data_IF_487160861221
#
_entry.id   IF_487160861221
#
_cell.length_a   1.000
_cell.length_b   1.000
_cell.length_c   1.000
_cell.angle_alpha   90.00
_cell.angle_beta   90.00
_cell.angle_gamma   90.00
#
_symmetry.space_group_name_H-M   'P 1'
#
loop_
_entity.id
_entity.type
_entity.pdbx_description
1 polymer ?
#
# COMPACT_ATOMS: atom_id res chain seq x y z
N UNK A 1 27.77 32.54 -44.84
CA UNK A 1 28.76 32.03 -44.07
C UNK A 1 29.51 32.63 -43.42
N UNK A 2 29.92 32.90 -42.16
CA UNK A 2 31.29 33.68 -42.01
C UNK A 2 31.66 32.70 -40.70
N UNK A 3 33.37 32.59 -40.80
CA UNK A 3 33.77 31.43 -40.50
C UNK A 3 34.73 32.64 -39.42
N UNK A 4 34.43 31.80 -38.27
CA UNK A 4 35.93 32.55 -36.97
C UNK A 4 37.29 32.03 -37.47
N UNK A 5 38.01 32.91 -37.57
CA UNK A 5 39.57 32.73 -38.45
C UNK A 5 40.53 32.48 -36.80
N UNK A 6 40.01 33.10 -35.68
CA UNK A 6 41.22 33.08 -34.78
C UNK A 6 40.90 31.69 -33.48
N UNK A 7 41.74 31.27 -33.22
CA UNK A 7 42.39 30.01 -32.45
C UNK A 7 42.04 30.68 -31.20
N UNK A 8 41.17 30.16 -30.24
CA UNK A 8 40.72 30.27 -28.88
C UNK A 8 42.42 30.24 -27.81
N UNK A 9 43.14 31.38 -27.82
CA UNK A 9 43.56 31.45 -26.80
C UNK A 9 43.76 31.96 -24.99
N UNK A 10 43.83 30.08 -24.60
CA UNK A 10 43.19 30.78 -23.27
C UNK A 10 41.36 31.03 -22.85
N UNK A 11 40.89 29.80 -22.17
CA UNK A 11 39.81 29.85 -21.29
C UNK A 11 40.11 30.04 -19.70
N UNK A 12 39.75 31.01 -19.26
CA UNK A 12 40.01 31.42 -17.60
C UNK A 12 38.46 30.46 -16.73
N UNK A 13 38.78 29.24 -16.63
CA UNK A 13 37.24 28.53 -15.28
C UNK A 13 37.35 30.00 -14.42
N UNK A 14 36.31 30.33 -14.03
CA UNK A 14 35.28 31.09 -13.08
C UNK A 14 35.52 30.35 -11.70
N UNK A 15 35.71 30.77 -10.65
CA UNK A 15 35.81 30.31 -9.55
C UNK A 15 33.83 29.87 -9.13
N UNK A 16 34.16 28.69 -8.89
CA UNK A 16 32.80 28.10 -8.43
C UNK A 16 32.20 28.33 -6.91
N UNK A 17 32.60 29.99 -6.87
CA UNK A 17 31.78 30.67 -5.49
C UNK A 17 30.62 31.79 -5.64
N UNK A 18 29.57 31.11 -5.87
CA UNK A 18 28.02 31.30 -5.99
C UNK A 18 27.24 30.56 -6.37
N UNK A 19 26.27 29.50 -6.15
CA UNK A 19 26.15 28.92 -6.53
C UNK A 19 24.84 28.80 -5.85
N UNK A 20 24.01 30.17 -6.54
CA UNK A 20 22.64 30.56 -5.56
C UNK A 20 22.31 29.02 -5.21
N UNK A 21 21.21 28.44 -4.37
CA UNK A 21 20.44 27.33 -4.84
C UNK A 21 19.42 27.23 -6.00
N UNK A 22 19.70 26.71 -6.83
CA UNK A 22 18.17 26.54 -8.06
C UNK A 22 17.02 26.23 -7.02
N UNK A 23 16.15 27.16 -7.37
CA UNK A 23 14.71 25.71 -6.66
C UNK A 23 14.54 24.41 -7.07
N UNK A 24 14.68 23.92 -6.25
CA UNK A 24 14.28 22.39 -6.22
C UNK A 24 13.15 22.42 -7.02
N UNK A 25 13.33 21.33 -8.25
CA UNK A 25 12.15 21.18 -8.95
C UNK A 25 11.10 20.22 -8.41
N UNK A 26 9.83 20.88 -8.46
CA UNK A 26 8.99 19.90 -8.06
C UNK A 26 9.42 18.74 -8.30
N UNK A 27 9.18 17.67 -7.50
CA UNK A 27 9.31 15.90 -7.67
C UNK A 27 8.32 15.45 -6.74
N UNK A 28 6.73 15.47 -7.86
CA UNK A 28 5.45 14.86 -7.27
C UNK A 28 5.52 13.56 -6.54
N UNK A 29 5.59 13.23 -5.59
CA UNK A 29 5.53 12.18 -5.13
C UNK A 29 4.63 10.85 -5.53
N UNK A 30 3.43 11.10 -6.52
CA UNK A 30 2.20 10.44 -6.60
C UNK A 30 2.53 9.92 -8.26
N UNK A 31 3.32 10.52 -9.06
CA UNK A 31 3.57 10.18 -10.26
C UNK A 31 5.15 9.70 -10.47
N UNK A 32 6.30 9.63 -9.27
CA UNK A 32 7.26 9.31 -9.13
C UNK A 32 7.31 7.77 -9.48
N UNK A 33 8.22 7.53 -10.12
CA UNK A 33 8.39 6.07 -10.57
C UNK A 33 9.18 5.21 -9.31
N UNK A 34 9.14 4.35 -8.98
CA UNK A 34 9.40 3.51 -7.94
C UNK A 34 10.04 2.13 -8.96
N UNK A 35 11.46 1.77 -9.06
CA UNK A 35 12.40 1.38 -9.60
C UNK A 35 11.80 -0.34 -9.20
N UNK A 36 12.17 -0.39 -7.95
CA UNK A 36 12.09 -1.93 -7.14
C UNK A 36 11.21 -1.82 -6.05
N UNK A 37 10.59 -2.62 -5.51
CA UNK A 37 9.92 -2.91 -4.33
C UNK A 37 10.87 -3.36 -2.74
N UNK A 38 10.72 -2.18 -1.87
CA UNK A 38 11.67 -1.93 -0.92
C UNK A 38 11.74 -3.75 0.15
N UNK A 39 12.79 -3.84 0.34
CA UNK A 39 12.89 -5.14 0.78
C UNK A 39 12.35 -4.72 2.44
N UNK A 40 11.30 -5.74 3.21
CA UNK A 40 10.79 -5.44 4.62
C UNK A 40 9.17 -5.41 4.29
N UNK A 41 8.34 -5.35 5.01
CA UNK A 41 7.36 -5.59 5.71
C UNK A 41 6.48 -4.21 4.86
N UNK A 42 5.24 -4.47 4.38
CA UNK A 42 4.38 -3.30 3.99
C UNK A 42 3.38 -3.18 4.71
N UNK A 43 2.99 -2.17 4.71
CA UNK A 43 1.22 -2.12 5.15
C UNK A 43 0.32 -2.87 3.73
N UNK A 44 -0.40 -3.63 4.38
CA UNK A 44 -1.36 -3.91 3.24
C UNK A 44 -3.06 -3.95 3.75
N UNK A 45 -3.66 -3.86 2.92
CA UNK A 45 -5.40 -3.97 2.77
C UNK A 45 -5.44 -4.98 2.34
N UNK A 46 -5.83 -6.40 3.18
CA UNK A 46 -6.86 -7.48 2.46
C UNK A 46 -8.06 -7.36 2.31
N UNK A 47 -8.64 -7.86 1.40
CA UNK A 47 -10.15 -7.59 1.18
C UNK A 47 -10.55 -9.01 0.24
N UNK A 48 -11.43 -9.57 0.77
CA UNK A 48 -12.60 -10.55 -0.09
C UNK A 48 -13.87 -9.85 -0.59
N UNK A 49 -13.17 -9.74 -1.85
CA UNK A 49 -14.41 -9.71 -2.84
C UNK A 49 -15.01 -11.24 -3.15
N UNK A 50 -16.63 -10.39 -3.54
CA UNK A 50 -17.53 -11.44 -3.57
C UNK A 50 -18.60 -10.76 -5.10
N UNK A 51 -18.63 -12.09 -5.74
CA UNK A 51 -19.37 -11.25 -7.04
C UNK A 51 -20.21 -12.42 -7.48
N UNK A 52 -21.36 -12.15 -8.33
CA UNK A 52 -22.07 -13.19 -8.98
C UNK A 52 -22.17 -12.73 -10.57
N UNK A 53 -21.78 -14.05 -11.16
CA UNK A 53 -21.76 -14.00 -12.48
C UNK A 53 -22.76 -14.92 -13.28
N UNK A 54 -23.01 -15.51 -14.58
CA UNK A 54 -24.14 -16.35 -14.97
C UNK A 54 -23.85 -17.53 -14.38
N UNK A 55 -22.67 -18.01 -14.50
CA UNK A 55 -21.81 -19.23 -13.79
C UNK A 55 -21.85 -19.07 -12.12
N UNK A 56 -22.44 -18.27 -11.12
CA UNK A 56 -22.75 -18.19 -10.14
C UNK A 56 -22.00 -17.37 -9.38
N UNK A 57 -22.28 -17.64 -7.93
CA UNK A 57 -21.54 -16.88 -6.74
C UNK A 57 -20.11 -17.21 -6.85
N UNK A 58 -19.19 -16.32 -7.06
CA UNK A 58 -17.76 -16.38 -6.80
C UNK A 58 -17.20 -15.69 -5.81
N UNK A 59 -15.92 -16.29 -5.19
CA UNK A 59 -15.34 -15.20 -4.24
C UNK A 59 -14.11 -15.38 -4.81
N UNK A 60 -13.36 -14.16 -4.26
CA UNK A 60 -11.69 -14.06 -3.97
C UNK A 60 -10.99 -12.98 -3.41
N UNK A 61 -10.11 -13.06 -3.10
CA UNK A 61 -9.20 -12.68 -2.32
C UNK A 61 -8.17 -11.59 -2.35
N UNK A 62 -8.02 -10.11 -2.63
CA UNK A 62 -6.78 -9.34 -3.04
C UNK A 62 -6.37 -8.64 -1.74
N UNK A 63 -5.20 -8.52 -1.98
CA UNK A 63 -4.30 -8.06 -1.21
C UNK A 63 -3.52 -6.29 -1.95
N UNK A 64 -3.24 -5.54 -1.45
CA UNK A 64 -2.68 -3.85 -1.86
C UNK A 64 -2.54 -3.41 -0.84
N UNK A 65 -0.68 -3.66 -0.83
CA UNK A 65 0.35 -3.16 -0.21
C UNK A 65 0.45 -1.35 -0.74
N UNK A 66 1.00 -1.06 0.70
CA UNK A 66 1.04 0.58 0.61
C UNK A 66 2.49 0.93 0.81
N UNK A 67 2.85 2.20 0.24
CA UNK A 67 4.16 2.77 1.08
C UNK A 67 4.03 4.08 0.95
N UNK A 68 4.70 4.75 1.66
CA UNK A 68 5.15 6.34 1.53
C UNK A 68 6.40 6.81 0.92
N UNK A 69 6.04 7.86 0.14
CA UNK A 69 6.79 7.79 -1.02
C UNK A 69 6.95 9.67 -0.77
N UNK A 70 8.26 10.01 -0.94
CA UNK A 70 8.66 11.30 -0.21
C UNK A 70 9.16 12.01 -2.15
N UNK A 71 8.70 13.36 -1.51
CA UNK A 71 8.82 14.02 -2.71
C UNK A 71 9.04 15.56 -2.36
N UNK A 72 9.09 16.87 -3.62
CA UNK A 72 9.02 17.83 -2.93
C UNK A 72 7.57 18.61 -3.53
N UNK A 73 7.12 19.64 -2.99
CA UNK A 73 6.10 20.09 -3.77
C UNK A 73 6.31 21.69 -3.17
N UNK A 74 6.19 22.62 -3.87
CA UNK A 74 6.20 24.57 -4.15
C UNK A 74 7.61 24.24 -3.37
N UNK A 75 8.18 23.45 -3.25
CA UNK A 75 10.15 23.48 -2.80
C UNK A 75 10.13 23.00 -1.79
N UNK A 76 9.30 22.29 -0.65
CA UNK A 76 8.76 21.49 0.17
C UNK A 76 9.01 20.59 0.54
N UNK A 77 9.82 19.61 1.53
CA UNK A 77 9.45 18.06 1.50
C UNK A 77 8.20 17.71 1.46
N UNK A 78 7.80 17.13 1.05
CA UNK A 78 6.04 16.21 1.12
C UNK A 78 6.15 14.54 1.13
N UNK A 79 5.30 14.12 1.87
CA UNK A 79 5.18 12.54 1.78
C UNK A 79 3.93 12.36 1.25
N UNK A 80 3.61 11.16 1.21
CA UNK A 80 2.51 10.55 0.39
C UNK A 80 2.10 9.23 0.57
N UNK A 81 1.53 8.66 0.66
CA UNK A 81 0.91 6.74 0.62
C UNK A 81 0.65 6.99 -0.34
N UNK A 82 0.71 5.51 -1.09
CA UNK A 82 0.91 5.20 -2.63
C UNK A 82 0.25 3.83 -2.35
N UNK A 83 -0.47 3.08 -3.09
CA UNK A 83 -0.21 1.98 -3.51
C UNK A 83 0.62 1.64 -4.64
N UNK A 84 1.44 0.18 -4.34
CA UNK A 84 2.84 -0.02 -5.39
C UNK A 84 2.36 -1.54 -5.45
N UNK A 85 2.19 -2.36 -4.91
CA UNK A 85 1.40 -4.03 -4.99
C UNK A 85 0.20 -4.19 -4.81
N UNK A 86 -0.84 -4.86 -5.80
CA UNK A 86 -1.40 -5.93 -6.23
C UNK A 86 -1.50 -7.03 -6.32
N UNK A 87 -2.22 -7.78 -5.59
CA UNK A 87 -1.88 -9.33 -5.02
C UNK A 87 -3.33 -9.97 -5.26
N UNK A 88 -2.94 -11.10 -5.78
CA UNK A 88 -4.36 -12.26 -5.83
C UNK A 88 -3.73 -13.28 -5.23
N UNK A 89 -4.16 -13.60 -3.97
CA UNK A 89 -3.46 -14.97 -3.30
C UNK A 89 -4.35 -16.05 -4.17
N UNK A 90 -4.01 -17.12 -5.19
CA UNK A 90 -4.29 -18.11 -5.74
C UNK A 90 -3.50 -19.60 -5.28
N UNK A 91 -4.46 -20.42 -4.85
CA UNK A 91 -4.42 -21.88 -4.40
C UNK A 91 -4.24 -22.22 -6.43
N UNK A 92 -2.39 -22.74 -6.04
CA UNK A 92 -1.81 -22.72 -7.19
C UNK A 92 -2.84 -23.83 -8.56
N UNK A 93 -3.02 -23.89 -9.49
CA UNK A 93 -4.12 -25.00 -10.54
C UNK A 93 -4.83 -24.50 -11.57
N UNK A 94 -6.42 -23.85 -10.99
CA UNK A 94 -7.43 -23.19 -11.91
C UNK A 94 -6.42 -22.58 -13.17
N UNK A 95 -6.54 -22.61 -14.27
CA UNK A 95 -6.69 -22.49 -15.78
C UNK A 95 -7.40 -20.72 -15.45
N UNK A 96 -8.53 -21.05 -15.13
CA UNK A 96 -9.43 -19.49 -15.06
C UNK A 96 -8.82 -18.67 -14.17
N UNK A 97 -7.94 -18.49 -13.54
CA UNK A 97 -7.42 -17.56 -12.66
C UNK A 97 -5.74 -16.84 -13.05
N UNK A 98 -5.64 -17.74 -14.19
CA UNK A 98 -3.71 -17.11 -14.69
C UNK A 98 -3.98 -15.69 -14.94
N UNK A 99 -4.93 -14.91 -15.96
CA UNK A 99 -5.37 -13.94 -16.63
C UNK A 99 -5.45 -12.59 -14.97
N UNK A 100 -6.28 -13.30 -13.98
CA UNK A 100 -6.42 -12.36 -13.24
C UNK A 100 -4.64 -12.08 -12.62
N UNK A 101 -3.82 -13.44 -12.17
CA UNK A 101 -2.26 -13.44 -11.66
C UNK A 101 -1.59 -12.50 -13.20
N UNK A 102 -1.64 -12.58 -13.73
CA UNK A 102 -1.08 -11.85 -15.05
C UNK A 102 -1.32 -10.09 -14.95
N UNK A 103 -2.81 -9.73 -14.37
CA UNK A 103 -3.03 -9.08 -14.26
C UNK A 103 -2.54 -7.78 -13.15
N UNK A 104 -2.28 -8.51 -12.65
CA UNK A 104 -2.11 -7.84 -10.96
C UNK A 104 -0.44 -7.84 -11.07
N UNK A 105 -0.05 -8.17 -11.79
CA UNK A 105 1.77 -7.87 -11.97
C UNK A 105 1.54 -6.87 -12.75
N UNK A 106 0.84 -6.63 -14.05
CA UNK A 106 1.17 -5.63 -14.43
C UNK A 106 0.35 -4.46 -14.09
N UNK A 107 -0.80 -4.80 -13.05
CA UNK A 107 -1.13 -3.14 -12.16
C UNK A 107 -0.07 -2.87 -10.99
N UNK A 108 0.75 -4.20 -10.34
CA UNK A 108 1.76 -3.49 -9.52
C UNK A 108 3.07 -2.48 -10.26
N UNK A 109 3.08 -3.56 -11.51
CA UNK A 109 4.13 -2.50 -12.43
C UNK A 109 3.57 -0.94 -12.77
N UNK A 110 2.46 -0.90 -13.14
CA UNK A 110 1.79 0.27 -13.38
C UNK A 110 1.32 1.43 -11.84
N UNK A 111 1.23 0.97 -10.79
CA UNK A 111 1.36 1.85 -9.45
C UNK A 111 2.68 1.70 -8.78
N UNK A 112 3.70 1.20 -9.52
CA UNK A 112 5.27 1.63 -9.13
C UNK A 112 5.59 3.02 -10.00
N UNK A 113 4.86 2.97 -11.36
CA UNK A 113 5.04 3.72 -12.49
C UNK A 113 4.33 4.99 -12.14
N UNK A 114 3.49 4.98 -11.29
CA UNK A 114 2.85 6.49 -11.15
C UNK A 114 1.52 6.40 -11.51
N UNK A 115 0.58 5.55 -12.52
CA UNK A 115 -0.76 5.38 -13.08
C UNK A 115 -1.32 4.56 -12.67
N UNK A 116 -1.74 3.97 -11.60
CA UNK A 116 -2.53 2.98 -11.23
C UNK A 116 -4.11 3.38 -11.22
N UNK A 117 -4.19 4.54 -10.98
CA UNK A 117 -5.52 5.18 -10.91
C UNK A 117 -6.21 5.25 -12.31
N UNK A 118 -5.13 5.74 -13.83
CA UNK A 118 -5.50 5.17 -14.64
C UNK A 118 -5.72 3.89 -15.31
N UNK A 119 -4.62 2.82 -14.76
CA UNK A 119 -4.72 1.90 -15.45
C UNK A 119 -6.11 1.05 -14.85
N UNK A 120 -6.55 1.35 -13.62
CA UNK A 120 -7.62 0.68 -13.41
C UNK A 120 -8.73 1.09 -13.87
N UNK A 121 -9.02 2.29 -14.08
CA UNK A 121 -10.13 2.88 -15.64
C UNK A 121 -10.11 2.49 -16.44
N UNK A 122 -9.04 1.91 -16.85
CA UNK A 122 -8.97 1.57 -18.68
C UNK A 122 -9.54 -0.41 -17.83
N UNK A 123 -9.01 -0.80 -16.88
CA UNK A 123 -9.34 -2.41 -16.56
C UNK A 123 -10.97 -2.14 -16.33
N UNK A 124 -11.27 -0.86 -15.48
CA UNK A 124 -13.26 -0.78 -15.75
C UNK A 124 -13.87 -0.68 -16.96
N UNK A 125 -13.46 -0.44 -17.97
CA UNK A 125 -13.83 -0.61 -19.40
C UNK A 125 -13.30 -1.92 -20.49
N UNK A 126 -12.94 -3.31 -19.56
CA UNK A 126 -13.28 -4.36 -20.13
C UNK A 126 -13.90 -4.96 -19.83
N UNK A 127 -14.70 -5.78 -21.43
CA UNK A 127 -16.27 -6.50 -21.34
C UNK A 127 -15.74 -7.81 -21.64
N UNK A 128 -16.55 -8.55 -21.54
CA UNK A 128 -16.77 -9.82 -22.12
C UNK A 128 -18.07 -10.23 -22.80
N UNK A 129 -18.53 -11.26 -23.00
CA UNK A 129 -19.76 -12.04 -23.43
C UNK A 129 -20.61 -12.84 -22.66
N UNK A 130 -19.94 -12.99 -21.78
CA UNK A 130 -20.86 -13.98 -20.56
C UNK A 130 -21.66 -13.26 -19.63
N UNK A 131 -22.24 -12.02 -20.17
CA UNK A 131 -23.12 -11.26 -19.15
C UNK A 131 -22.41 -10.08 -17.77
N UNK A 132 -23.69 -9.79 -17.37
CA UNK A 132 -23.24 -8.58 -16.94
C UNK A 132 -22.48 -9.49 -15.24
N UNK A 133 -21.80 -8.47 -14.58
CA UNK A 133 -21.21 -9.31 -12.99
C UNK A 133 -21.43 -8.41 -12.52
N UNK A 134 -22.10 -8.59 -11.08
CA UNK A 134 -23.15 -8.22 -9.97
C UNK A 134 -21.83 -7.73 -9.19
N UNK A 135 -21.38 -7.11 -8.42
CA UNK A 135 -20.23 -6.94 -7.80
C UNK A 135 -20.58 -5.33 -6.87
N UNK A 136 -20.87 -5.52 -5.45
CA UNK A 136 -20.85 -4.25 -4.91
C UNK A 136 -22.65 -3.64 -4.68
N UNK A 137 -22.50 -2.44 -3.93
CA UNK A 137 -23.82 -1.94 -3.72
C UNK A 137 -23.41 -0.58 -4.17
N UNK A 138 -24.45 0.37 -4.26
CA UNK A 138 -23.96 1.61 -4.36
C UNK A 138 -24.83 2.19 -3.26
N UNK A 139 -24.67 3.71 -2.98
CA UNK A 139 -25.12 4.47 -2.06
C UNK A 139 -26.73 4.30 -1.37
N UNK A 140 -27.16 3.67 -2.33
CA UNK A 140 -29.22 3.41 -2.21
C UNK A 140 -29.04 2.18 -1.93
N UNK A 141 -28.29 1.53 -1.75
CA UNK A 141 -28.49 -0.14 -1.31
C UNK A 141 -28.61 -1.21 -2.78
N UNK A 142 -28.94 -0.22 -3.82
CA UNK A 142 -28.91 -1.06 -5.39
C UNK A 142 -28.08 -2.04 -6.06
N UNK A 143 -27.56 -3.21 -6.28
CA UNK A 143 -26.40 -3.84 -6.97
C UNK A 143 -25.69 -3.20 -7.65
N UNK A 144 -24.86 -3.25 -7.92
CA UNK A 144 -23.62 -2.57 -9.13
C UNK A 144 -23.40 -3.92 -10.02
N UNK A 145 -23.79 -3.18 -11.47
CA UNK A 145 -23.42 -4.26 -12.47
C UNK A 145 -22.22 -3.90 -13.36
N UNK A 146 -21.26 -4.37 -13.62
CA UNK A 146 -20.45 -4.63 -14.37
C UNK A 146 -20.04 -5.50 -15.56
N UNK A 147 -19.14 -5.11 -16.69
CA UNK A 147 -19.38 -5.71 -18.16
C UNK A 147 -18.27 -6.84 -18.01
N UNK A 148 -17.94 -6.97 -17.14
CA UNK A 148 -16.81 -8.22 -16.94
C UNK A 148 -16.37 -8.50 -15.13
N UNK A 149 -15.55 -9.41 -15.31
CA UNK A 149 -14.39 -10.31 -14.27
C UNK A 149 -14.01 -8.74 -13.72
N UNK A 150 -13.09 -8.60 -14.68
CA UNK A 150 -11.76 -7.75 -14.48
C UNK A 150 -11.89 -6.58 -14.08
N UNK A 151 -13.43 -6.10 -14.85
CA UNK A 151 -14.47 -4.67 -14.36
C UNK A 151 -14.71 -4.62 -13.01
N UNK A 152 -15.23 -5.72 -12.78
CA UNK A 152 -15.67 -5.70 -11.16
C UNK A 152 -14.82 -6.21 -10.22
N UNK A 153 -13.64 -6.19 -10.81
CA UNK A 153 -12.33 -6.52 -9.51
C UNK A 153 -11.90 -5.10 -9.67
N UNK A 154 -11.21 -4.76 -10.54
CA UNK A 154 -10.99 -3.04 -10.65
C UNK A 154 -11.77 -2.06 -10.20
N UNK A 155 -13.20 -2.15 -10.08
CA UNK A 155 -13.93 -1.75 -9.17
C UNK A 155 -13.67 -1.87 -7.75
N UNK A 156 -13.39 -2.95 -7.48
CA UNK A 156 -13.39 -3.67 -5.70
C UNK A 156 -11.80 -2.81 -5.88
N UNK A 157 -10.75 -2.72 -6.40
CA UNK A 157 -10.03 -2.43 -5.89
C UNK A 157 -9.76 -0.70 -6.13
N UNK A 158 -10.43 -0.41 -6.79
CA UNK A 158 -10.51 1.41 -6.59
C UNK A 158 -11.47 1.86 -5.22
N UNK A 159 -12.53 0.69 -4.85
CA UNK A 159 -12.86 1.05 -3.65
C UNK A 159 -12.08 1.03 -2.40
N UNK A 160 -10.99 -0.32 -2.18
CA UNK A 160 -9.83 -0.13 -1.62
C UNK A 160 -8.99 1.25 -1.47
N UNK A 161 -8.49 1.51 -2.90
CA UNK A 161 -7.97 3.03 -2.58
C UNK A 161 -8.75 4.23 -2.61
N UNK A 162 -9.69 4.25 -2.62
CA UNK A 162 -11.07 5.49 -1.97
C UNK A 162 -11.12 5.29 -0.70
N UNK A 163 -11.54 4.46 -0.24
CA UNK A 163 -11.47 4.23 1.20
C UNK A 163 -10.14 4.77 2.13
N UNK A 164 -9.17 4.48 1.28
CA UNK A 164 -7.05 4.95 1.83
C UNK A 164 -7.11 5.85 1.40
N UNK A 165 -8.03 7.05 0.78
CA UNK A 165 -8.01 8.37 0.55
C UNK A 165 -6.79 8.82 -1.06
N UNK A 166 -6.80 7.54 -1.66
CA UNK A 166 -5.70 7.49 -3.01
C UNK A 166 -6.59 8.46 -4.21
N UNK A 167 -7.65 7.78 -3.96
CA UNK A 167 -8.47 8.00 -4.75
C UNK A 167 -9.65 8.65 -4.29
N UNK A 168 -10.08 9.37 -5.36
CA UNK A 168 -11.88 10.62 -5.28
C UNK A 168 -12.89 9.58 -5.12
N UNK A 169 -13.98 10.21 -4.81
CA UNK A 169 -15.05 9.90 -5.18
C UNK A 169 -15.87 8.99 -6.48
N UNK A 170 -14.60 10.00 -7.47
CA UNK A 170 -14.84 10.20 -8.81
C UNK A 170 -13.84 9.05 -9.62
N UNK A 171 -13.20 7.98 -9.00
CA UNK A 171 -12.34 7.29 -8.71
C UNK A 171 -10.41 8.41 -9.63
N UNK A 172 -10.60 9.08 -9.77
CA UNK A 172 -9.27 9.60 -9.96
C UNK A 172 -8.45 10.20 -8.50
N UNK A 173 -7.36 10.11 -9.26
CA UNK A 173 -5.86 10.34 -8.10
C UNK A 173 -6.22 11.52 -7.53
N UNK A 174 -6.45 11.26 -6.43
CA UNK A 174 -6.13 12.73 -5.47
C UNK A 174 -4.77 13.70 -5.66
N UNK A 175 -5.21 14.74 -5.98
CA UNK A 175 -3.49 15.49 -6.06
C UNK A 175 -2.49 15.48 -4.98
N UNK A 176 -1.33 15.70 -5.07
CA UNK A 176 -0.04 14.76 -4.18
C UNK A 176 -0.27 15.80 -2.64
N UNK A 177 -1.10 17.00 -3.12
CA UNK A 177 -0.60 18.49 -2.10
C UNK A 177 -2.05 17.99 -0.81
N UNK A 178 -3.24 17.36 -1.54
CA UNK A 178 -3.82 17.01 -0.68
C UNK A 178 -3.65 15.67 0.30
N UNK A 179 -2.94 14.39 -0.47
CA UNK A 179 -2.61 13.52 0.29
C UNK A 179 -1.43 13.50 1.16
N UNK A 180 -0.31 14.88 0.94
CA UNK A 180 0.33 14.67 2.10
C UNK A 180 -0.58 15.31 2.97
N UNK A 181 -0.96 16.36 2.86
CA UNK A 181 -2.15 17.24 4.39
C UNK A 181 -2.43 16.29 4.97
N UNK A 182 -3.17 15.07 4.23
CA UNK A 182 -3.90 14.22 5.07
C UNK A 182 -2.70 13.13 5.71
N UNK A 183 -1.75 13.33 5.56
CA UNK A 183 -0.41 11.64 5.86
C UNK A 183 0.46 13.52 7.26
N UNK A 184 0.66 14.22 6.44
CA UNK A 184 1.10 15.14 8.30
C UNK A 184 -0.23 14.75 9.22
N UNK A 185 -1.78 14.85 9.01
CA UNK A 185 -2.34 15.30 10.50
C UNK A 185 -2.51 14.04 10.51
N UNK A 186 -2.64 12.67 10.08
CA UNK A 186 -2.41 11.36 10.87
C UNK A 186 -1.15 11.00 11.28
N UNK A 187 0.19 11.71 11.52
CA UNK A 187 1.47 11.49 12.13
C UNK A 187 0.71 12.49 13.45
N UNK A 188 0.74 13.88 12.81
CA UNK A 188 0.06 14.23 14.25
C UNK A 188 -0.68 13.42 15.26
N UNK A 189 -1.37 12.78 14.60
CA UNK A 189 -2.75 12.52 15.65
C UNK A 189 -2.15 10.82 16.16
N UNK A 190 -0.86 10.35 16.02
CA UNK A 190 -0.39 9.13 16.61
C UNK A 190 0.02 9.59 17.97
N UNK A 191 -0.47 9.12 18.80
CA UNK A 191 -0.20 9.10 19.90
C UNK A 191 1.40 8.31 20.02
N UNK A 192 2.63 9.46 20.99
CA UNK A 192 3.51 9.18 21.46
C UNK A 192 3.27 7.84 22.09
N UNK A 193 3.23 6.38 21.46
CA UNK A 193 3.50 5.64 22.57
C UNK A 193 5.16 5.59 23.17
N UNK A 194 4.38 6.60 24.45
CA UNK A 194 5.54 6.20 25.62
C UNK A 194 5.71 4.77 25.79
N UNK A 195 6.43 3.73 25.65
CA UNK A 195 6.82 2.61 26.17
C UNK A 195 6.18 2.54 27.86
N UNK A 196 4.49 2.44 28.05
CA UNK A 196 4.30 2.56 29.15
C UNK A 196 5.05 1.03 29.62
N UNK A 197 5.63 1.26 30.58
CA UNK A 197 5.81 -0.83 31.41
C UNK A 197 4.85 -1.09 31.87
N UNK A 198 4.43 -2.57 31.07
CA UNK A 198 3.22 -3.48 31.24
C UNK A 198 2.45 -3.58 32.63
N UNK A 199 1.70 -2.62 32.59
CA UNK A 199 0.44 -3.07 33.63
C UNK A 199 -0.15 -4.57 33.75
N UNK A 200 -0.16 -4.95 34.78
CA UNK A 200 -0.60 -6.57 35.16
C UNK A 200 -2.07 -6.40 34.82
N UNK A 201 -2.32 -6.99 34.36
CA UNK A 201 -3.67 -7.70 33.43
C UNK A 201 -4.19 -7.90 34.60
N UNK A 202 -5.73 -8.32 34.93
CA UNK A 202 -6.26 -8.90 35.94
C UNK A 202 -6.30 -10.47 35.80
N UNK A 203 -6.40 -11.36 37.10
CA UNK A 203 -6.25 -12.86 37.09
C UNK A 203 -7.87 -13.29 36.90
N UNK A 204 -7.43 -14.42 35.77
CA UNK A 204 -8.72 -15.42 35.87
C UNK A 204 -8.14 -16.34 35.10
N UNK A 205 -8.44 -17.10 36.14
CA UNK A 205 -9.23 -18.83 36.29
C UNK A 205 -7.85 -19.77 35.92
N UNK A 206 -7.42 -20.48 36.91
CA UNK A 206 -7.08 -21.74 36.80
C UNK A 206 -5.89 -22.65 36.10
N UNK A 207 -4.92 -22.23 36.37
CA UNK A 207 -3.27 -22.73 36.40
C UNK A 207 -2.47 -22.81 37.04
N UNK A 208 -1.90 -23.98 38.22
CA UNK A 208 -0.97 -23.82 39.22
C UNK A 208 0.64 -23.00 38.49
N UNK A 209 0.19 -21.96 39.45
CA UNK A 209 1.86 -21.24 39.86
C UNK A 209 2.99 -22.05 40.55
N UNK A 210 3.74 -21.74 39.84
CA UNK A 210 4.94 -23.33 40.32
C UNK A 210 6.27 -22.51 40.70
N UNK A 211 6.14 -21.01 40.67
CA UNK A 211 7.03 -20.45 41.38
C UNK A 211 7.11 -18.87 40.29
N UNK A 212 7.94 -18.10 40.56
CA UNK A 212 8.44 -16.70 39.41
C UNK A 212 9.49 -17.10 38.30
N UNK A 213 9.60 -16.76 37.44
CA UNK A 213 10.58 -16.76 36.65
C UNK A 213 11.84 -15.52 36.82
N UNK A 214 12.71 -16.07 36.56
CA UNK A 214 14.29 -15.45 37.15
C UNK A 214 14.67 -14.55 35.86
N UNK A 215 13.79 -14.98 34.58
CA UNK A 215 14.30 -13.29 33.13
C UNK A 215 13.44 -12.10 33.73
N UNK A 216 12.39 -12.38 34.37
CA UNK A 216 11.11 -11.47 33.28
C UNK A 216 10.23 -11.22 35.23
N UNK A 217 10.79 -12.01 36.04
CA UNK A 217 10.01 -11.90 37.10
C UNK A 217 8.51 -12.53 37.07
N UNK A 218 7.93 -13.04 36.21
CA UNK A 218 6.85 -13.23 35.66
C UNK A 218 6.13 -14.54 36.15
N UNK A 219 4.84 -15.25 36.40
CA UNK A 219 4.67 -16.41 36.97
C UNK A 219 4.73 -17.62 35.83
N UNK A 220 5.58 -18.44 36.34
CA UNK A 220 5.74 -20.20 35.71
C UNK A 220 4.31 -20.50 36.22
N UNK A 221 4.21 -20.97 34.72
CA UNK A 221 2.89 -22.20 35.26
C UNK A 221 3.27 -23.49 34.37
N UNK A 222 2.71 -24.48 35.05
CA UNK A 222 3.41 -26.02 34.81
C UNK A 222 2.64 -26.16 33.53
N UNK A 223 3.48 -26.38 32.44
CA UNK A 223 2.99 -27.10 30.90
C UNK A 223 3.94 -28.16 31.15
N UNK A 224 3.10 -29.67 30.60
CA UNK A 224 4.00 -30.45 30.14
C UNK A 224 4.83 -31.17 31.22
N UNK A 225 4.63 -31.15 32.19
CA UNK A 225 5.65 -30.89 33.91
C UNK A 225 6.74 -30.32 33.62
N UNK A 226 6.92 -29.28 32.97
CA UNK A 226 7.90 -28.38 32.72
C UNK A 226 7.11 -26.99 33.41
N UNK A 227 7.97 -26.31 34.43
CA UNK A 227 7.76 -24.44 34.86
C UNK A 227 7.99 -23.86 33.62
N UNK A 228 7.10 -22.90 32.97
CA UNK A 228 7.17 -22.55 31.74
C UNK A 228 6.66 -20.91 31.74
N UNK A 229 7.20 -19.96 31.52
CA UNK A 229 6.51 -18.43 31.47
C UNK A 229 6.73 -18.16 29.98
N UNK A 230 5.53 -17.23 30.11
CA UNK A 230 4.85 -16.08 28.96
C UNK A 230 5.67 -15.61 28.20
N UNK A 231 7.20 -15.18 28.68
CA UNK A 231 8.15 -14.63 28.00
C UNK A 231 8.72 -15.48 27.11
N UNK A 232 8.85 -16.84 27.65
CA UNK A 232 9.77 -18.11 26.42
C UNK A 232 10.01 -18.94 27.81
N UNK A 233 10.80 -18.62 28.56
CA UNK A 233 11.65 -19.17 29.78
C UNK A 233 11.02 -20.55 30.04
N UNK A 234 11.73 -21.46 30.60
CA UNK A 234 11.19 -22.81 30.67
C UNK A 234 12.48 -23.56 31.13
N UNK A 235 11.76 -24.28 32.63
CA UNK A 235 13.08 -24.88 33.30
C UNK A 235 13.44 -26.41 32.76
N UNK A 236 13.03 -26.54 31.45
CA UNK A 236 13.53 -27.55 31.00
C UNK A 236 14.91 -27.05 30.21
#
# INVERSE_FOLDING_TARGET
>A
MKEIEQKIVGFKVAAKNNVTPFPQADDDPTIKRIEERPEGSLEAVSEKIVYSTAEGKQKVYVLVSFMKVEGVLDGKPVTVERPIEFFFPIGQGTSEHQWISATMRSLSLAARGGYAAQNLQDLRKVAWDKGPVRCGVNAHGKPIYHNSEVAAIAWSLQQILYRRGFLDADFNQVPARYLAKMMSRSEESQPEIEHAEPEKSPKGAGMAVVGECPECSGDLILRDGCPTCSCGYSKC
#
